data_IF_584474796815
#
_entry.id   IF_584474796815
#
_cell.length_a   1.000
_cell.length_b   1.000
_cell.length_c   1.000
_cell.angle_alpha   90.00
_cell.angle_beta   90.00
_cell.angle_gamma   90.00
#
_symmetry.space_group_name_H-M   'P 1'
#
loop_
_entity.id
_entity.type
_entity.pdbx_description
1 polymer ?
#
# COMPACT_ATOMS: atom_id res chain seq x y z
N UNK A 1 -32.04 2.38 -23.58
CA UNK A 1 -30.63 3.15 -24.32
C UNK A 1 -29.61 1.56 -23.76
N UNK A 2 -28.92 0.97 -24.98
CA UNK A 2 -27.87 0.25 -25.00
C UNK A 2 -26.38 0.66 -24.58
N UNK A 3 -26.08 0.10 -23.23
CA UNK A 3 -24.39 0.94 -23.36
C UNK A 3 -23.80 -0.06 -23.87
N UNK A 4 -22.61 0.14 -24.71
CA UNK A 4 -21.36 -0.42 -25.31
C UNK A 4 -20.19 0.12 -24.99
N UNK A 5 -19.69 -0.04 -23.54
CA UNK A 5 -18.52 -0.09 -22.40
C UNK A 5 -17.16 -0.14 -23.40
N UNK A 6 -17.84 -1.58 -24.18
CA UNK A 6 -16.02 -1.89 -24.66
C UNK A 6 -16.10 -1.18 -25.94
N UNK A 7 -16.81 -1.04 -27.03
CA UNK A 7 -16.44 0.14 -28.07
C UNK A 7 -15.91 1.86 -27.45
N UNK A 8 -16.56 1.80 -26.38
CA UNK A 8 -15.82 3.34 -26.04
C UNK A 8 -14.48 3.05 -25.42
N UNK A 9 -14.07 1.73 -25.12
CA UNK A 9 -12.36 1.63 -24.62
C UNK A 9 -11.69 1.49 -25.77
N UNK A 10 -12.13 0.55 -26.79
CA UNK A 10 -11.36 0.21 -28.05
C UNK A 10 -11.26 1.53 -28.82
N UNK A 11 -11.89 2.56 -28.71
CA UNK A 11 -11.83 4.07 -29.38
C UNK A 11 -10.57 4.19 -28.81
N UNK A 12 -10.82 4.53 -27.51
CA UNK A 12 -9.98 5.47 -26.62
C UNK A 12 -8.34 4.55 -26.57
N UNK A 13 -8.18 3.61 -27.04
CA UNK A 13 -7.46 2.68 -27.28
C UNK A 13 -6.53 3.23 -28.55
N UNK A 14 -7.23 2.83 -29.36
CA UNK A 14 -6.96 3.57 -30.93
C UNK A 14 -6.48 5.25 -31.13
N UNK A 15 -6.91 6.43 -30.25
CA UNK A 15 -6.67 7.30 -29.97
C UNK A 15 -5.21 7.25 -29.46
N UNK A 16 -5.16 6.77 -28.20
CA UNK A 16 -3.65 6.72 -27.43
C UNK A 16 -2.84 5.82 -28.14
N UNK A 17 -2.86 4.77 -28.81
CA UNK A 17 -1.88 3.89 -29.69
C UNK A 17 -0.69 4.82 -30.28
N UNK A 18 -1.14 5.95 -31.11
CA UNK A 18 0.31 6.77 -31.70
C UNK A 18 0.42 8.10 -30.65
N UNK A 19 0.06 7.90 -29.43
CA UNK A 19 0.66 9.45 -28.35
C UNK A 19 1.74 9.25 -27.39
N UNK A 20 2.97 9.82 -27.53
CA UNK A 20 3.71 9.68 -26.53
C UNK A 20 3.49 10.06 -25.17
N UNK A 21 3.90 9.23 -24.20
CA UNK A 21 3.72 9.90 -22.81
C UNK A 21 2.35 8.94 -22.01
N UNK A 22 2.44 9.77 -20.82
CA UNK A 22 1.19 8.98 -19.92
C UNK A 22 0.07 9.05 -20.41
N UNK A 23 -0.66 7.75 -21.05
CA UNK A 23 -1.93 7.43 -21.26
C UNK A 23 -2.99 7.07 -20.65
N UNK A 24 -4.18 7.76 -20.22
CA UNK A 24 -5.17 7.93 -19.25
C UNK A 24 -6.36 7.78 -20.15
N UNK A 25 -7.47 6.68 -19.50
CA UNK A 25 -8.95 6.71 -19.91
C UNK A 25 -9.66 6.75 -18.58
N UNK A 26 -10.60 7.97 -18.74
CA UNK A 26 -11.59 7.66 -17.40
C UNK A 26 -12.65 7.43 -18.16
N UNK A 27 -13.00 6.35 -17.74
CA UNK A 27 -15.08 5.85 -18.13
C UNK A 27 -15.61 6.08 -17.00
N UNK A 28 -16.59 6.90 -17.72
CA UNK A 28 -17.60 7.28 -16.43
C UNK A 28 -19.20 6.66 -16.39
N UNK A 29 -19.74 5.84 -15.67
CA UNK A 29 -20.91 5.34 -16.50
C UNK A 29 -21.83 5.57 -15.13
N UNK A 30 -23.02 5.87 -15.49
CA UNK A 30 -24.42 5.92 -14.62
C UNK A 30 -24.96 4.54 -14.27
N UNK A 31 -25.00 3.29 -14.96
CA UNK A 31 -25.78 2.31 -15.17
C UNK A 31 -24.84 0.91 -15.51
N UNK A 32 -25.54 -0.05 -15.86
CA UNK A 32 -25.11 -1.53 -15.94
C UNK A 32 -25.05 -1.44 -17.53
N UNK A 33 -24.01 -2.16 -17.98
CA UNK A 33 -23.47 -2.65 -19.28
C UNK A 33 -24.86 -3.70 -19.66
N UNK A 34 -25.98 -3.04 -20.58
CA UNK A 34 -26.70 -4.03 -20.99
C UNK A 34 -27.09 -4.27 -22.07
N UNK A 35 -25.52 -4.67 -23.26
CA UNK A 35 -25.29 -4.27 -24.69
C UNK A 35 -24.70 -5.22 -24.99
N UNK A 36 -23.19 -5.78 -24.18
CA UNK A 36 -22.23 -6.65 -24.73
C UNK A 36 -22.13 -7.43 -23.39
N UNK A 37 -21.34 -8.57 -23.48
CA UNK A 37 -21.21 -9.65 -22.81
C UNK A 37 -20.23 -8.87 -21.91
N UNK A 38 -20.17 -8.55 -20.69
CA UNK A 38 -19.01 -7.81 -19.84
C UNK A 38 -17.11 -8.55 -20.18
N UNK A 39 -17.45 -9.66 -20.85
CA UNK A 39 -16.20 -10.14 -21.17
C UNK A 39 -15.37 -9.62 -22.29
N UNK A 40 -16.05 -8.84 -23.54
CA UNK A 40 -15.28 -7.84 -24.50
C UNK A 40 -14.66 -6.78 -23.56
N UNK A 41 -15.79 -6.31 -22.56
CA UNK A 41 -15.46 -5.10 -22.33
C UNK A 41 -13.76 -5.18 -21.59
N UNK A 42 -13.74 -6.31 -20.67
CA UNK A 42 -12.39 -6.88 -20.11
C UNK A 42 -10.77 -6.95 -21.20
N UNK A 43 -11.59 -7.40 -22.12
CA UNK A 43 -10.52 -7.55 -23.48
C UNK A 43 -10.14 -6.06 -24.17
N UNK A 44 -11.20 -5.14 -23.67
CA UNK A 44 -11.05 -3.98 -24.71
C UNK A 44 -9.92 -2.83 -23.75
N UNK A 45 -9.98 -3.42 -21.93
CA UNK A 45 -9.65 -2.88 -20.78
C UNK A 45 -8.21 -3.79 -20.90
N UNK A 46 -7.70 -4.82 -21.59
CA UNK A 46 -6.58 -5.68 -21.76
C UNK A 46 -5.85 -5.14 -23.04
N UNK A 47 -6.37 -4.65 -23.96
CA UNK A 47 -5.97 -3.97 -24.63
C UNK A 47 -5.22 -3.20 -24.75
N UNK A 48 -5.92 -1.96 -23.68
CA UNK A 48 -5.59 -1.02 -23.32
C UNK A 48 -4.04 -0.59 -22.41
N UNK A 49 -4.40 -1.64 -21.49
CA UNK A 49 -3.07 -2.36 -20.40
C UNK A 49 -1.74 -2.46 -21.33
N UNK A 50 -2.05 -3.28 -22.84
CA UNK A 50 -1.10 -3.43 -23.26
C UNK A 50 -0.31 -2.12 -24.33
N UNK A 51 -0.98 -1.23 -24.61
CA UNK A 51 -0.29 -0.13 -25.12
C UNK A 51 0.00 1.05 -23.54
N UNK A 52 0.08 0.57 -22.58
CA UNK A 52 0.44 1.34 -21.35
C UNK A 52 -0.60 2.06 -20.64
N UNK A 53 -1.32 2.27 -21.61
CA UNK A 53 -2.88 3.35 -20.86
C UNK A 53 -3.26 2.30 -19.77
N UNK A 54 -3.75 3.51 -18.40
CA UNK A 54 -4.50 3.32 -17.31
C UNK A 54 -6.21 3.81 -17.28
N UNK A 55 -6.69 2.89 -16.63
CA UNK A 55 -8.60 3.56 -17.04
C UNK A 55 -8.19 3.99 -15.21
N UNK A 56 -9.07 4.96 -15.16
CA UNK A 56 -9.92 5.52 -13.97
C UNK A 56 -11.26 5.30 -14.12
N UNK A 57 -11.89 4.77 -13.16
CA UNK A 57 -13.52 4.38 -13.81
C UNK A 57 -14.23 5.23 -12.78
N UNK A 58 -15.41 5.77 -13.04
CA UNK A 58 -16.08 6.58 -12.06
C UNK A 58 -17.47 6.29 -12.25
N UNK A 59 -18.08 5.82 -11.09
CA UNK A 59 -19.86 5.23 -11.08
C UNK A 59 -20.24 6.37 -10.45
N UNK A 60 -21.49 6.58 -11.28
CA UNK A 60 -22.84 7.80 -10.70
C UNK A 60 -23.75 7.47 -10.48
N UNK A 61 -24.04 7.82 -9.38
CA UNK A 61 -25.60 6.98 -8.88
C UNK A 61 -25.55 4.98 -8.38
N UNK A 62 -27.15 4.74 -7.64
CA UNK A 62 -26.67 3.51 -7.09
C UNK A 62 -27.04 2.58 -7.93
N UNK A 63 -27.36 2.73 -9.30
CA UNK A 63 -27.60 1.59 -10.51
C UNK A 63 -26.57 1.07 -10.87
N UNK A 64 -24.94 1.33 -10.62
CA UNK A 64 -23.81 1.02 -11.61
C UNK A 64 -23.80 0.15 -11.09
N UNK A 65 -22.49 -0.82 -12.39
CA UNK A 65 -21.80 -2.05 -12.11
C UNK A 65 -20.39 -1.53 -11.18
N UNK A 66 -20.58 -1.45 -10.21
CA UNK A 66 -19.48 -1.25 -9.35
C UNK A 66 -18.37 -2.39 -9.69
N UNK A 67 -18.83 -3.83 -9.36
CA UNK A 67 -17.40 -4.92 -9.64
C UNK A 67 -17.02 -4.63 -10.74
N UNK A 68 -17.86 -4.42 -11.45
CA UNK A 68 -17.32 -4.58 -13.38
C UNK A 68 -16.59 -3.13 -13.36
N UNK A 69 -16.70 -2.13 -12.81
CA UNK A 69 -16.06 -0.92 -13.33
C UNK A 69 -14.41 -0.97 -12.31
N UNK A 70 -14.88 -1.48 -11.37
CA UNK A 70 -13.84 -1.75 -10.43
C UNK A 70 -12.35 -2.50 -11.04
N UNK A 71 -13.06 -3.57 -12.19
CA UNK A 71 -12.10 -4.99 -12.46
C UNK A 71 -11.76 -4.39 -13.48
N UNK A 72 -12.36 -3.72 -14.34
CA UNK A 72 -12.00 -2.24 -15.78
C UNK A 72 -10.96 -1.74 -15.26
N UNK A 73 -11.40 -0.87 -14.06
CA UNK A 73 -9.83 -0.29 -13.73
C UNK A 73 -8.63 -1.05 -12.89
N UNK A 74 -8.31 -2.40 -12.41
CA UNK A 74 -8.05 -3.13 -12.28
C UNK A 74 -7.00 -3.65 -13.31
N UNK A 75 -7.24 -3.93 -14.54
CA UNK A 75 -6.91 -4.53 -15.04
C UNK A 75 -5.97 -3.82 -15.98
N UNK A 76 -6.08 -2.45 -15.94
CA UNK A 76 -4.82 -0.95 -16.17
C UNK A 76 -4.05 -0.93 -15.58
N UNK A 77 -4.03 -1.14 -14.23
CA UNK A 77 -3.67 -0.27 -12.86
C UNK A 77 -4.45 0.70 -12.42
N UNK A 78 -5.20 1.36 -12.90
CA UNK A 78 -5.84 2.23 -12.61
C UNK A 78 -6.57 2.29 -11.59
N UNK A 79 -8.02 2.89 -11.41
CA UNK A 79 -8.24 2.93 -9.77
C UNK A 79 -9.97 3.49 -10.57
N UNK A 80 -10.96 2.77 -9.64
CA UNK A 80 -12.36 2.92 -9.27
C UNK A 80 -12.38 3.78 -8.40
N UNK A 81 -13.32 5.17 -8.69
CA UNK A 81 -14.32 6.02 -7.34
C UNK A 81 -15.64 5.88 -8.03
N UNK A 82 -16.07 6.20 -7.09
CA UNK A 82 -18.02 6.54 -7.07
C UNK A 82 -17.80 7.64 -7.20
N UNK A 83 -18.84 8.66 -7.49
CA UNK A 83 -19.32 9.82 -7.86
C UNK A 83 -19.33 10.65 -6.52
N UNK A 84 -19.02 10.57 -5.24
CA UNK A 84 -19.26 11.51 -4.39
C UNK A 84 -18.15 10.97 -3.63
N UNK A 85 -16.71 10.31 -4.07
CA UNK A 85 -15.47 10.60 -3.97
C UNK A 85 -14.55 11.63 -4.64
N UNK A 86 -15.35 12.93 -4.87
CA UNK A 86 -14.89 14.13 -5.36
C UNK A 86 -13.45 14.48 -4.85
N UNK A 87 -13.27 14.39 -3.53
CA UNK A 87 -11.72 14.64 -3.18
C UNK A 87 -10.91 14.04 -3.46
N UNK A 88 -10.83 12.57 -3.98
CA UNK A 88 -9.85 11.86 -4.85
C UNK A 88 -9.91 11.75 -6.51
N UNK A 89 -11.00 11.98 -6.47
CA UNK A 89 -11.00 12.73 -8.14
C UNK A 89 -10.28 13.75 -8.74
N UNK A 90 -10.20 15.38 -7.78
CA UNK A 90 -9.80 16.48 -7.48
C UNK A 90 -8.12 16.13 -7.57
N UNK A 91 -7.57 15.32 -6.56
CA UNK A 91 -6.29 15.06 -6.51
C UNK A 91 -5.64 13.78 -7.82
N UNK A 92 -6.57 13.72 -8.32
CA UNK A 92 -6.08 12.87 -9.60
C UNK A 92 -5.90 14.14 -10.82
N UNK A 93 -6.73 14.55 -11.40
CA UNK A 93 -7.44 14.95 -12.20
C UNK A 93 -7.82 16.68 -12.16
N UNK A 94 -7.42 17.03 -10.98
CA UNK A 94 -8.17 18.86 -10.55
C UNK A 94 -7.00 19.69 -10.25
N UNK A 95 -7.41 20.58 -10.05
CA UNK A 95 -6.49 22.11 -9.80
C UNK A 95 -6.36 21.73 -8.18
N UNK A 96 -5.23 21.26 -7.63
CA UNK A 96 -4.76 21.57 -6.51
C UNK A 96 -5.29 22.58 -5.73
N UNK A 97 -6.00 23.24 -4.63
CA UNK A 97 -5.74 24.32 -4.55
C UNK A 97 -4.95 24.28 -3.56
N UNK A 98 -3.91 25.75 -3.23
CA UNK A 98 -2.91 25.93 -2.19
C UNK A 98 -3.75 25.89 -0.57
N UNK A 99 -3.77 24.26 -0.19
CA UNK A 99 -4.30 24.62 0.64
C UNK A 99 -3.30 24.70 2.13
N UNK A 100 -3.57 25.83 2.62
CA UNK A 100 -3.00 26.86 3.66
C UNK A 100 -2.11 25.91 4.95
N UNK A 101 -3.35 24.69 4.97
CA UNK A 101 -2.24 23.99 6.14
C UNK A 101 -1.17 23.54 6.00
N UNK A 102 -0.67 23.82 7.34
CA UNK A 102 1.16 23.53 6.98
C UNK A 102 1.43 22.31 7.05
N UNK A 103 0.42 21.25 7.36
CA UNK A 103 0.54 19.64 7.54
C UNK A 103 -0.19 18.98 6.88
N UNK A 104 0.37 18.37 5.75
CA UNK A 104 -0.35 17.69 4.77
C UNK A 104 -0.84 16.26 5.75
N UNK A 105 -1.84 15.96 5.13
CA UNK A 105 -2.41 14.47 6.03
C UNK A 105 -2.55 13.58 4.50
N UNK A 106 -2.77 12.82 4.77
CA UNK A 106 -2.92 11.26 4.06
C UNK A 106 -4.32 11.07 3.30
N UNK A 107 -4.35 10.95 2.59
CA UNK A 107 -5.45 10.52 1.68
C UNK A 107 -5.49 9.29 0.74
N UNK A 108 -5.62 7.97 0.99
CA UNK A 108 -6.21 6.91 0.32
C UNK A 108 -6.28 6.94 -1.14
N UNK A 109 -5.40 6.95 -2.09
CA UNK A 109 -5.94 7.34 -3.42
C UNK A 109 -6.56 5.79 -3.89
N UNK A 110 -6.56 4.61 -3.70
CA UNK A 110 -6.90 3.56 -4.05
C UNK A 110 -7.18 2.59 -3.09
N UNK A 111 -8.84 2.42 -2.60
CA UNK A 111 -9.43 1.88 -1.69
C UNK A 111 -9.32 0.49 -2.09
N UNK A 112 -9.47 -0.67 -3.01
CA UNK A 112 -9.06 -1.58 -3.60
C UNK A 112 -8.19 -2.51 -3.54
N UNK A 113 -6.81 -2.07 -3.23
CA UNK A 113 -5.31 -2.87 -3.40
C UNK A 113 -5.77 -3.45 -1.65
N UNK A 114 -5.18 -4.52 -1.38
CA UNK A 114 -4.54 -5.49 -0.33
C UNK A 114 -4.16 -4.75 0.58
N UNK A 115 -3.28 -4.11 0.31
CA UNK A 115 -2.73 -2.89 1.47
C UNK A 115 -3.88 -1.75 2.23
N UNK A 116 -4.46 -1.19 0.64
CA UNK A 116 -5.36 -0.16 1.30
C UNK A 116 -7.07 -0.07 1.63
N UNK A 117 -7.08 -1.50 1.23
CA UNK A 117 -8.72 -2.26 1.21
C UNK A 117 -8.94 -1.53 3.04
N UNK A 118 -10.00 -1.60 3.36
CA UNK A 118 -10.78 -1.09 4.36
C UNK A 118 -9.93 0.04 5.33
N UNK A 119 -9.00 0.58 4.71
CA UNK A 119 -8.16 1.74 5.11
C UNK A 119 -9.03 3.06 4.81
N UNK A 120 -9.77 3.65 5.49
CA UNK A 120 -10.91 4.63 4.61
C UNK A 120 -10.61 5.62 5.37
N UNK A 121 -9.59 5.80 6.34
CA UNK A 121 -9.21 6.98 7.22
C UNK A 121 -7.76 7.17 7.79
N UNK A 122 -6.31 7.34 7.28
CA UNK A 122 -5.41 7.23 7.93
C UNK A 122 -5.67 8.75 8.46
N UNK A 123 -6.01 8.81 9.61
CA UNK A 123 -5.30 10.07 10.54
C UNK A 123 -4.26 9.95 10.75
N UNK A 124 -3.23 10.65 10.39
CA UNK A 124 -1.96 10.98 10.82
C UNK A 124 -1.57 12.01 9.71
N UNK A 125 -1.04 12.97 10.62
CA UNK A 125 -0.35 14.44 10.28
C UNK A 125 1.27 13.20 9.86
N UNK A 126 1.64 14.41 9.10
CA UNK A 126 3.34 14.05 8.40
C UNK A 126 3.94 14.98 8.70
N UNK A 127 5.09 15.05 9.13
CA UNK A 127 6.32 16.12 9.43
C UNK A 127 7.00 16.83 7.68
N UNK A 128 6.50 15.98 6.31
CA UNK A 128 7.23 15.73 5.76
C UNK A 128 7.63 14.16 4.74
N UNK A 129 7.99 14.78 3.57
CA UNK A 129 8.23 13.42 3.00
C UNK A 129 9.15 13.52 1.97
N UNK A 130 9.78 12.26 1.06
CA UNK A 130 10.65 12.71 0.34
C UNK A 130 9.89 12.68 -0.99
N UNK A 131 10.30 13.89 -1.81
CA UNK A 131 9.60 13.87 -2.91
C UNK A 131 10.03 13.14 -4.23
N UNK A 132 9.57 12.40 -4.88
CA UNK A 132 9.10 11.00 -5.34
C UNK A 132 8.71 11.01 -6.74
N UNK A 133 8.16 10.61 -7.57
CA UNK A 133 7.81 10.42 -8.85
C UNK A 133 7.40 9.14 -9.30
N UNK A 134 6.12 8.69 -9.36
CA UNK A 134 5.77 7.62 -9.42
C UNK A 134 6.12 6.89 -10.89
N UNK A 135 6.90 5.44 -11.10
CA UNK A 135 6.93 5.32 -12.53
C UNK A 135 5.67 5.41 -13.02
N UNK A 136 5.63 5.17 -14.59
CA UNK A 136 4.13 5.06 -15.30
C UNK A 136 3.20 3.69 -14.92
N UNK A 137 4.17 2.70 -14.93
CA UNK A 137 3.60 1.55 -14.30
C UNK A 137 3.19 0.87 -13.06
N UNK A 138 3.86 2.14 -12.34
CA UNK A 138 3.63 1.77 -10.34
C UNK A 138 1.73 2.49 -10.39
N UNK A 139 1.09 1.32 -9.66
CA UNK A 139 0.02 1.89 -9.04
C UNK A 139 0.22 2.75 -7.61
N UNK A 140 -0.09 3.81 -7.87
CA UNK A 140 -0.30 4.82 -6.45
C UNK A 140 -1.06 4.88 -5.79
N UNK A 141 -1.08 4.37 -4.45
CA UNK A 141 -1.99 3.73 -3.08
C UNK A 141 -2.47 4.94 -1.94
N UNK A 142 -1.64 5.60 -1.65
CA UNK A 142 -1.70 6.54 -0.84
C UNK A 142 -0.67 8.15 -1.29
N UNK A 143 -1.81 9.32 -1.46
CA UNK A 143 -0.80 10.66 -0.94
C UNK A 143 -1.10 11.60 -0.49
N UNK A 144 -0.52 13.02 -0.17
CA UNK A 144 -1.06 13.79 0.78
C UNK A 144 -2.08 14.15 -0.05
N UNK A 145 -3.07 15.27 0.77
CA UNK A 145 -4.04 15.85 0.32
C UNK A 145 -3.80 16.86 -0.70
N UNK A 146 -2.58 17.14 -1.07
CA UNK A 146 -2.06 17.95 -2.04
C UNK A 146 -1.50 17.02 -3.45
N UNK A 147 -1.84 15.39 -3.38
CA UNK A 147 -1.35 14.69 -4.03
C UNK A 147 -0.11 14.22 -4.47
N UNK A 148 1.13 14.63 -3.53
CA UNK A 148 1.87 14.20 -3.32
C UNK A 148 2.40 12.44 -2.95
N UNK A 149 2.91 11.94 -3.66
CA UNK A 149 3.37 10.15 -3.63
C UNK A 149 3.38 9.95 -2.07
N UNK A 150 2.93 9.42 -1.62
CA UNK A 150 3.18 8.39 -0.28
C UNK A 150 3.42 6.82 -0.23
N UNK A 151 3.05 6.34 -0.61
CA UNK A 151 2.95 5.11 -1.07
C UNK A 151 2.38 4.69 -2.48
N UNK A 152 3.33 3.88 -3.29
CA UNK A 152 3.22 3.41 -4.53
C UNK A 152 4.32 1.97 -4.44
N UNK A 153 3.32 1.02 -5.72
CA UNK A 153 3.64 0.07 -5.78
C UNK A 153 3.87 -0.15 -7.63
N UNK A 154 4.92 -1.53 -7.59
CA UNK A 154 5.22 -1.63 -8.77
C UNK A 154 5.44 -3.13 -8.82
N UNK A 155 5.66 -3.73 -10.43
CA UNK A 155 6.07 -4.90 -10.43
C UNK A 155 7.06 -5.09 -10.88
N UNK A 156 8.19 -6.20 -10.83
CA UNK A 156 9.68 -6.25 -11.87
C UNK A 156 9.98 -7.19 -12.27
N UNK A 157 9.13 -8.11 -13.16
CA UNK A 157 8.92 -9.49 -13.91
C UNK A 157 7.68 -9.83 -12.69
N UNK A 158 8.03 -11.02 -12.27
CA UNK A 158 7.18 -11.55 -11.20
C UNK A 158 7.50 -10.64 -9.34
N UNK A 159 8.08 -9.98 -9.30
CA UNK A 159 8.70 -9.37 -8.34
C UNK A 159 7.84 -8.36 -7.75
N UNK A 160 7.64 -7.88 -6.41
CA UNK A 160 6.91 -7.27 -5.93
C UNK A 160 7.98 -5.71 -5.65
N UNK A 161 7.33 -4.98 -5.83
CA UNK A 161 8.10 -3.77 -4.73
C UNK A 161 7.25 -2.16 -4.55
N UNK A 162 7.24 -2.19 -3.54
CA UNK A 162 6.35 -1.41 -2.70
C UNK A 162 7.61 -0.02 -2.46
N UNK A 163 7.55 1.52 -2.84
CA UNK A 163 7.90 2.91 -2.19
C UNK A 163 7.49 3.22 -1.10
N UNK A 164 7.85 3.16 0.14
CA UNK A 164 7.59 4.07 1.33
C UNK A 164 7.82 5.66 1.39
N UNK A 165 7.45 6.76 0.87
CA UNK A 165 8.30 8.14 0.57
C UNK A 165 8.30 8.80 1.68
N UNK A 166 8.05 8.50 3.29
CA UNK A 166 8.00 8.71 4.52
C UNK A 166 9.36 7.83 5.43
N UNK A 167 10.01 8.35 6.18
CA UNK A 167 11.21 7.89 7.19
C UNK A 167 10.25 6.93 7.87
N UNK A 168 11.68 6.46 8.86
CA UNK A 168 11.19 5.19 9.90
C UNK A 168 10.24 5.82 10.84
N UNK A 169 9.33 6.80 11.14
CA UNK A 169 9.26 7.69 11.95
C UNK A 169 9.96 8.59 13.07
N UNK A 170 11.14 8.85 13.01
CA UNK A 170 11.77 9.95 13.67
C UNK A 170 11.32 10.79 13.73
N UNK A 171 10.92 11.57 11.97
CA UNK A 171 11.29 12.56 11.78
C UNK A 171 10.03 13.12 11.46
N UNK A 172 9.24 12.77 10.24
CA UNK A 172 8.51 12.79 9.14
C UNK A 172 7.61 11.59 10.25
N UNK A 173 6.71 10.78 9.98
CA UNK A 173 6.00 9.98 10.14
C UNK A 173 5.76 9.26 11.33
N UNK A 174 6.00 9.94 12.48
CA UNK A 174 6.18 9.50 13.50
C UNK A 174 4.89 8.76 14.27
N UNK A 175 3.44 9.70 13.87
CA UNK A 175 1.62 9.66 13.86
C UNK A 175 1.50 8.11 12.62
N UNK A 176 2.54 8.04 11.67
CA UNK A 176 1.90 6.28 11.19
C UNK A 176 2.68 5.39 11.81
N UNK A 177 3.46 5.36 12.36
CA UNK A 177 3.84 4.50 13.64
C UNK A 177 3.13 3.84 14.93
N UNK A 178 2.20 4.82 14.53
CA UNK A 178 1.42 4.52 15.58
C UNK A 178 0.12 3.05 15.63
N UNK A 179 -0.30 2.40 16.96
CA UNK A 179 -1.11 1.09 16.63
C UNK A 179 -2.10 1.26 15.73
N UNK A 180 -2.46 2.42 15.49
CA UNK A 180 -4.17 2.66 14.69
C UNK A 180 -3.36 2.64 13.28
N UNK A 181 -2.73 3.68 13.19
CA UNK A 181 -1.79 3.68 11.31
C UNK A 181 -1.21 2.84 10.90
N UNK A 182 -0.47 1.84 11.74
CA UNK A 182 1.06 0.97 11.51
C UNK A 182 0.46 -0.07 10.32
N UNK A 183 -0.81 -0.21 10.61
CA UNK A 183 -1.06 -1.06 9.75
C UNK A 183 -0.96 -0.82 7.89
N UNK A 184 -0.94 0.13 7.28
CA UNK A 184 -0.70 0.60 6.27
C UNK A 184 1.07 0.04 6.44
N UNK A 185 1.89 0.23 6.99
CA UNK A 185 3.04 0.02 6.78
C UNK A 185 3.28 -1.58 7.10
N UNK A 186 2.73 -2.39 7.54
CA UNK A 186 2.35 -3.83 8.00
C UNK A 186 2.23 -4.61 6.82
N UNK A 187 0.76 -3.94 5.89
CA UNK A 187 0.42 -4.18 4.86
C UNK A 187 0.99 -4.45 3.39
N UNK A 188 1.91 -3.37 3.72
CA UNK A 188 2.94 -3.34 2.53
C UNK A 188 3.83 -3.84 2.46
N UNK A 189 4.48 -4.31 3.69
CA UNK A 189 5.58 -5.16 4.12
C UNK A 189 4.94 -6.74 3.80
N UNK A 190 3.74 -6.95 4.26
CA UNK A 190 3.25 -8.91 3.88
C UNK A 190 3.08 -8.56 2.78
N UNK A 191 2.19 -7.63 1.67
CA UNK A 191 2.34 -7.39 0.41
C UNK A 191 3.57 -7.87 -0.24
N UNK A 192 4.40 -7.07 -0.25
CA UNK A 192 5.99 -7.21 -0.97
C UNK A 192 6.58 -8.51 -0.37
N UNK A 193 6.35 -8.85 0.75
CA UNK A 193 7.11 -10.73 0.83
C UNK A 193 6.35 -11.33 0.10
N UNK A 194 4.55 -11.70 0.11
CA UNK A 194 3.65 -12.14 -0.49
C UNK A 194 3.53 -13.35 0.19
N UNK A 195 3.57 -14.84 -0.63
CA UNK A 195 3.59 -15.61 0.04
C UNK A 195 4.63 -16.92 -0.95
N UNK A 196 5.83 -16.71 -0.29
CA UNK A 196 6.77 -17.71 -0.83
C UNK A 196 6.50 -18.76 -0.89
N UNK A 197 5.86 -19.89 -0.30
CA UNK A 197 5.32 -20.91 0.00
C UNK A 197 4.25 -21.22 -1.44
N UNK A 198 3.63 -20.27 -1.90
CA UNK A 198 2.69 -20.28 -2.48
C UNK A 198 2.65 -21.05 -4.21
N UNK A 199 4.07 -21.49 -4.29
CA UNK A 199 4.50 -22.42 -5.54
C UNK A 199 5.00 -23.48 -4.88
N UNK A 200 5.19 -23.51 -3.64
CA UNK A 200 5.79 -25.21 -3.42
C UNK A 200 4.33 -26.23 -3.12
N UNK A 201 5.05 -27.40 -4.48
CA UNK A 201 3.63 -28.51 -4.14
C UNK A 201 3.65 -29.21 -3.12
N UNK A 202 5.05 -29.40 -2.23
CA UNK A 202 4.73 -30.51 -1.18
C UNK A 202 5.55 -29.50 -0.12
N UNK A 203 5.19 -29.04 1.21
CA UNK A 203 5.75 -29.01 2.47
C UNK A 203 4.49 -28.70 3.47
N UNK A 204 4.53 -28.02 4.57
CA UNK A 204 4.40 -27.77 5.80
C UNK A 204 4.37 -26.81 6.23
N UNK A 205 2.82 -25.91 6.75
CA UNK A 205 2.74 -24.60 6.89
C UNK A 205 2.16 -25.04 8.73
N UNK A 206 2.69 -24.20 9.82
CA UNK A 206 2.60 -23.85 10.82
C UNK A 206 2.52 -22.87 11.75
N UNK A 207 1.73 -22.10 12.75
CA UNK A 207 2.07 -21.25 13.39
C UNK A 207 2.72 -21.79 14.77
N UNK A 208 3.27 -20.75 15.36
CA UNK A 208 4.18 -20.71 16.42
C UNK A 208 2.95 -20.77 17.57
N UNK A 209 3.47 -21.74 18.57
CA UNK A 209 2.66 -22.23 19.67
C UNK A 209 2.78 -21.51 21.05
N UNK A 210 2.55 -22.36 22.25
CA UNK A 210 3.08 -22.24 23.74
C UNK A 210 2.76 -23.82 23.93
N UNK A 211 3.96 -23.71 24.81
CA UNK A 211 3.95 -25.41 26.20
C UNK A 211 2.49 -25.94 25.92
N UNK A 212 1.77 -27.05 25.89
CA UNK A 212 0.24 -27.47 26.16
C UNK A 212 -0.49 -26.29 25.58
N UNK A 213 0.48 -26.05 24.64
CA UNK A 213 -1.38 -25.39 23.23
C UNK A 213 -1.00 -26.23 22.15
N UNK A 214 -2.30 -26.59 21.41
CA UNK A 214 -1.96 -27.41 19.89
C UNK A 214 -2.32 -26.18 18.91
N UNK A 215 -1.00 -26.69 18.24
CA UNK A 215 -0.79 -25.87 16.97
C UNK A 215 -1.42 -26.73 15.75
N UNK A 216 -1.52 -26.14 14.82
CA UNK A 216 -2.33 -27.07 13.54
C UNK A 216 -1.05 -26.97 12.19
N UNK A 217 -0.41 -28.05 11.90
CA UNK A 217 -0.09 -28.25 11.17
C UNK A 217 -0.88 -28.43 9.39
N UNK A 218 -0.56 -27.41 8.32
CA UNK A 218 -1.16 -27.93 7.34
C UNK A 218 0.10 -28.19 6.74
N UNK A 219 0.16 -29.52 6.01
CA UNK A 219 0.72 -30.28 5.25
C UNK A 219 0.32 -30.55 3.73
N UNK A 220 0.88 -29.62 2.73
CA UNK A 220 0.53 -30.02 1.09
C UNK A 220 1.38 -30.83 0.71
N UNK A 221 0.30 -32.23 -0.11
CA UNK A 221 1.42 -33.26 -0.53
C UNK A 221 0.17 -34.03 -1.30
N UNK A 222 0.91 -34.46 -2.64
CA UNK A 222 0.30 -35.46 -3.53
C UNK A 222 -0.17 -36.23 -2.96
N UNK A 223 0.71 -37.34 -1.91
CA UNK A 223 0.10 -38.48 -1.08
C UNK A 223 -0.45 -38.16 0.00
N UNK A 224 -1.40 -38.67 0.89
CA UNK A 224 -1.50 -38.87 2.10
C UNK A 224 -0.79 -39.32 3.14
N UNK A 225 -0.37 -37.88 3.82
CA UNK A 225 0.59 -38.45 4.86
C UNK A 225 0.19 -39.84 5.98
N UNK A 226 1.33 -40.32 6.41
CA UNK A 226 1.21 -41.24 7.50
C UNK A 226 2.18 -41.49 8.42
N UNK A 227 1.54 -41.09 9.46
CA UNK A 227 2.58 -41.36 10.57
C UNK A 227 2.03 -42.25 12.07
N UNK A 228 2.75 -42.90 12.96
CA UNK A 228 2.52 -43.57 13.89
C UNK A 228 1.85 -42.85 15.01
N UNK A 229 2.43 -41.77 15.41
CA UNK A 229 2.65 -40.66 16.49
C UNK A 229 1.15 -39.55 15.99
N UNK A 230 0.92 -39.54 14.58
CA UNK A 230 -0.44 -38.65 14.31
C UNK A 230 -1.39 -39.05 13.45
N UNK A 231 -2.87 -38.67 13.33
CA UNK A 231 -3.53 -38.66 12.93
C UNK A 231 -3.72 -37.17 11.52
N UNK A 232 -3.62 -37.80 10.39
CA UNK A 232 -4.25 -36.40 9.23
C UNK A 232 -5.22 -36.59 8.83
N UNK A 233 -5.78 -35.26 8.53
CA UNK A 233 -7.37 -35.23 7.93
C UNK A 233 -7.34 -34.79 6.68
N UNK A 234 -7.68 -35.47 5.57
CA UNK A 234 -7.96 -34.45 4.34
C UNK A 234 -8.80 -33.25 4.60
N UNK A 235 -8.43 -32.19 4.21
CA UNK A 235 -9.08 -30.47 4.26
C UNK A 235 -9.48 -30.18 2.84
N UNK A 236 -8.34 -30.47 1.89
CA UNK A 236 -9.04 -30.04 0.39
C UNK A 236 -7.83 -31.44 -0.60
N UNK A 237 -8.29 -30.96 -1.76
CA UNK A 237 -6.81 -31.63 -2.59
C UNK A 237 -5.31 -31.12 -2.64
N UNK A 238 -4.68 -32.20 -2.08
CA UNK A 238 -3.61 -32.25 -1.47
C UNK A 238 -3.28 -31.72 -0.53
N UNK A 239 -4.12 -31.45 0.27
CA UNK A 239 -3.91 -30.70 1.49
C UNK A 239 -4.99 -30.84 2.96
N UNK A 240 -3.88 -31.61 3.72
CA UNK A 240 -3.86 -32.47 4.90
C UNK A 240 -3.13 -31.81 6.29
N UNK A 241 -4.29 -31.86 7.48
CA UNK A 241 -4.26 -31.13 8.44
C UNK A 241 -4.08 -32.22 9.81
N UNK A 242 -3.04 -32.27 10.39
CA UNK A 242 -2.57 -32.58 12.35
C UNK A 242 -2.65 -31.82 13.19
N UNK A 243 -2.78 -32.04 14.12
CA UNK A 243 -2.91 -31.02 15.66
C UNK A 243 -1.45 -32.03 16.25
N UNK A 244 -0.37 -31.37 16.51
CA UNK A 244 0.54 -31.24 17.74
C UNK A 244 0.73 -30.28 19.22
N UNK A 245 0.96 -30.63 19.84
CA UNK A 245 0.76 -30.56 21.43
C UNK A 245 2.40 -30.29 21.76
N UNK A 246 3.27 -29.27 21.95
CA UNK A 246 4.58 -29.21 22.45
C UNK A 246 4.89 -29.41 23.76
N UNK A 247 5.53 -30.17 23.84
CA UNK A 247 5.91 -30.34 25.60
C UNK A 247 7.34 -29.77 26.13
N UNK A 248 7.80 -29.12 25.14
CA UNK A 248 9.31 -28.75 25.81
C UNK A 248 9.04 -26.75 25.14
N UNK A 249 9.76 -26.43 25.58
CA UNK A 249 10.16 -24.56 25.27
C UNK A 249 11.17 -24.86 23.85
N UNK A 250 11.40 -23.84 22.88
CA UNK A 250 11.96 -23.59 21.80
C UNK A 250 11.61 -24.26 20.28
N UNK A 251 12.44 -24.30 19.56
CA UNK A 251 12.17 -24.58 18.00
C UNK A 251 11.78 -26.34 18.53
N UNK A 252 10.58 -26.58 17.84
CA UNK A 252 10.26 -27.80 17.68
C UNK A 252 10.29 -28.58 16.35
N UNK A 253 11.14 -29.81 15.80
CA UNK A 253 11.25 -30.28 14.66
C UNK A 253 9.96 -31.16 14.75
N UNK A 254 9.65 -31.21 14.05
CA UNK A 254 8.66 -32.68 13.15
C UNK A 254 9.61 -32.90 11.94
N UNK A 255 10.16 -33.83 12.34
CA UNK A 255 10.98 -34.69 11.50
C UNK A 255 10.35 -35.87 10.21
N UNK A 256 8.99 -35.98 10.17
CA UNK A 256 8.71 -36.44 9.80
C UNK A 256 8.31 -35.44 8.40
N UNK A 257 8.10 -34.36 8.18
CA UNK A 257 7.57 -33.16 7.62
C UNK A 257 8.43 -32.03 6.96
N UNK A 258 9.87 -32.06 7.96
CA UNK A 258 10.82 -31.07 7.90
C UNK A 258 10.23 -29.49 8.38
N UNK A 259 9.10 -29.66 9.16
CA UNK A 259 8.71 -28.52 9.58
C UNK A 259 9.26 -28.22 11.47
N UNK A 260 9.48 -26.85 11.26
CA UNK A 260 9.91 -26.46 12.52
C UNK A 260 8.93 -25.61 12.93
N UNK A 261 8.57 -25.22 14.25
CA UNK A 261 7.81 -24.07 14.73
C UNK A 261 8.26 -23.45 16.32
N UNK A 262 8.22 -22.40 16.71
CA UNK A 262 8.66 -22.13 17.96
C UNK A 262 7.55 -22.39 19.02
N UNK A 263 8.03 -23.10 20.19
CA UNK A 263 6.84 -23.51 21.67
C UNK A 263 7.27 -22.21 22.25
N UNK A 264 6.80 -21.59 22.80
CA UNK A 264 6.98 -19.99 23.91
C UNK A 264 6.07 -21.02 25.46
N UNK A 265 6.70 -20.32 26.14
CA UNK A 265 6.65 -20.67 27.48
C UNK A 265 4.78 -20.43 28.13
N UNK A 266 4.26 -21.17 28.73
CA UNK A 266 2.85 -21.80 29.36
C UNK A 266 2.13 -20.51 29.32
N UNK A 267 1.13 -20.16 29.05
CA UNK A 267 -0.24 -18.97 28.95
C UNK A 267 0.32 -18.18 30.44
N UNK A 268 0.80 -18.74 31.45
CA UNK A 268 0.54 -18.87 32.79
C UNK A 268 2.16 -17.71 33.27
N UNK A 269 3.00 -17.80 32.52
CA UNK A 269 3.97 -17.17 32.53
C UNK A 269 3.83 -15.86 31.76
N UNK A 270 2.54 -15.72 31.19
CA UNK A 270 2.91 -14.27 30.35
C UNK A 270 2.57 -12.95 31.20
N UNK A 271 1.90 -13.01 32.80
CA UNK A 271 1.48 -11.96 33.47
C UNK A 271 2.20 -12.04 34.44
N UNK A 272 3.73 -12.72 35.21
CA UNK A 272 4.04 -12.56 36.23
C UNK A 272 5.27 -11.55 36.40
N UNK A 273 4.88 -10.81 35.49
CA UNK A 273 5.97 -9.60 35.40
C UNK A 273 7.66 -9.89 35.27
N UNK A 274 8.23 -8.81 35.47
CA UNK A 274 9.91 -8.63 35.22
C UNK A 274 10.24 -8.94 36.45
N UNK A 275 11.73 -9.76 36.04
CA UNK A 275 12.53 -9.65 37.33
C UNK A 275 13.30 -8.87 37.74
N UNK A 276 13.11 -8.27 38.73
CA UNK A 276 13.74 -7.37 39.57
C UNK A 276 15.31 -7.01 39.49
N UNK A 277 16.02 -8.20 38.85
CA UNK A 277 17.68 -7.88 38.57
C UNK A 277 17.38 -7.07 37.46
N UNK A 278 16.77 -7.07 36.21
CA UNK A 278 16.24 -6.28 34.65
C UNK A 278 16.82 -4.74 34.88
N UNK A 279 16.27 -4.62 36.23
CA UNK A 279 16.35 -2.57 36.31
C UNK A 279 17.89 -2.66 36.70
N UNK A 280 18.15 -3.31 37.10
CA UNK A 280 19.86 -3.27 37.95
C UNK A 280 20.87 -3.77 36.37
N UNK A 281 20.33 -4.58 35.47
CA UNK A 281 21.15 -4.63 34.27
C UNK A 281 20.82 -3.68 33.43
N UNK A 282 20.06 -3.04 33.20
CA UNK A 282 19.17 -1.85 32.13
C UNK A 282 20.00 -0.72 32.72
N UNK A 283 19.73 -0.40 33.81
CA UNK A 283 20.65 0.82 34.65
C UNK A 283 22.52 0.55 34.23
N UNK A 284 23.01 -0.60 34.20
CA UNK A 284 24.19 -1.01 33.68
C UNK A 284 25.27 -0.35 32.72
N UNK A 285 24.19 -0.44 31.58
CA UNK A 285 23.79 -0.50 30.23
C UNK A 285 24.23 1.26 29.91
N UNK A 286 23.60 1.65 30.85
CA UNK A 286 23.36 3.19 30.60
C UNK A 286 21.38 3.50 30.08
N UNK A 287 21.25 2.32 29.60
CA UNK A 287 19.90 2.26 29.69
C UNK A 287 18.39 2.81 30.26
N UNK A 288 17.61 2.89 29.80
CA UNK A 288 16.52 3.59 31.16
C UNK A 288 15.25 2.46 30.95
N UNK A 289 14.79 2.31 32.13
CA UNK A 289 13.62 0.79 31.78
C UNK A 289 12.19 2.28 31.74
N UNK A 290 11.17 1.96 31.32
CA UNK A 290 10.04 3.11 31.54
C UNK A 290 8.79 1.81 32.09
N UNK A 291 7.98 1.87 32.97
CA UNK A 291 6.64 1.14 33.31
C UNK A 291 6.07 1.40 32.42
N UNK A 292 5.28 0.45 31.21
CA UNK A 292 3.96 1.45 30.46
C UNK A 292 2.59 2.30 30.99
N UNK A 293 2.94 2.82 32.20
CA UNK A 293 2.12 3.37 33.14
C UNK A 293 2.93 4.91 32.78
N UNK A 294 4.12 4.76 32.66
CA UNK A 294 5.42 6.37 32.95
C UNK A 294 4.96 6.68 31.48
N UNK A 295 3.40 7.44 31.29
CA UNK A 295 3.82 8.00 29.86
C UNK A 295 4.65 9.03 30.26
N UNK A 296 4.72 10.18 31.39
CA UNK A 296 5.37 11.30 31.63
C UNK A 296 6.87 11.44 31.61
N UNK A 297 7.54 9.76 32.03
CA UNK A 297 8.91 9.85 32.12
C UNK A 297 9.27 9.54 30.28
N UNK A 298 7.98 8.77 29.84
CA UNK A 298 8.58 7.66 28.74
C UNK A 298 9.19 9.59 27.91
N UNK A 299 7.66 10.00 27.63
CA UNK A 299 7.43 11.48 27.11
C UNK A 299 8.86 12.49 27.40
N UNK A 300 8.93 12.81 28.57
CA UNK A 300 10.06 13.90 28.75
C UNK A 300 10.77 13.01 28.59
N UNK A 301 11.86 12.24 28.09
CA UNK A 301 12.95 11.36 27.94
C UNK A 301 12.87 11.34 26.02
N UNK A 302 11.78 11.25 25.38
CA UNK A 302 11.66 11.07 24.23
C UNK A 302 11.58 12.65 23.73
N UNK A 303 11.38 13.60 24.39
CA UNK A 303 11.16 15.19 24.18
C UNK A 303 12.47 16.37 23.84
N UNK A 304 13.41 15.30 24.80
CA UNK A 304 14.74 15.81 24.87
C UNK A 304 15.63 15.76 23.68
N UNK A 305 15.13 14.54 23.26
CA UNK A 305 15.85 13.80 22.14
C UNK A 305 15.17 14.42 20.27
N UNK A 306 13.99 14.57 20.84
CA UNK A 306 12.84 14.58 19.66
C UNK A 306 12.81 16.43 19.34
N UNK A 307 13.84 17.23 18.13
CA UNK A 307 13.71 18.06 17.41
C UNK A 307 12.80 17.79 16.23
N UNK A 308 11.02 18.02 16.31
CA UNK A 308 10.58 17.98 15.31
C UNK A 308 10.72 19.20 14.01
N UNK A 309 10.98 18.72 12.93
CA UNK A 309 11.32 20.02 11.74
C UNK A 309 9.88 19.37 11.28
N UNK A 310 9.55 20.56 11.14
CA UNK A 310 8.58 20.85 10.22
C UNK A 310 8.92 21.17 8.99
N UNK A 311 8.73 21.10 8.02
CA UNK A 311 9.76 21.30 6.61
C UNK A 311 8.76 21.80 5.88
N UNK A 312 8.41 22.79 5.34
CA UNK A 312 7.22 23.37 4.94
C UNK A 312 7.73 24.02 3.43
N UNK A 313 7.28 23.09 2.19
CA UNK A 313 8.01 23.82 0.85
C UNK A 313 6.89 25.11 0.12
N UNK A 314 7.98 26.25 -0.18
CA UNK A 314 7.44 27.84 -0.67
C UNK A 314 7.77 27.09 -2.29
N UNK A 315 6.87 27.35 -3.10
CA UNK A 315 7.40 27.18 -4.50
C UNK A 315 7.35 28.54 -5.33
N UNK A 316 9.00 28.62 -5.26
CA UNK A 316 9.51 29.74 -5.63
C UNK A 316 9.21 30.21 -7.37
N UNK A 317 8.51 29.44 -7.85
CA UNK A 317 8.17 29.51 -9.61
C UNK A 317 7.67 30.36 -9.88
N UNK A 318 6.86 31.48 -9.30
CA UNK A 318 6.79 33.11 -9.71
C UNK A 318 7.70 34.26 -10.22
N UNK A 319 8.66 34.52 -9.09
CA UNK A 319 9.85 35.01 -9.44
C UNK A 319 10.54 34.53 -10.55
N UNK A 320 11.23 33.57 -10.68
CA UNK A 320 11.35 32.59 -12.25
C UNK A 320 10.83 33.01 -13.12
N UNK A 321 10.15 32.82 -13.33
CA UNK A 321 9.01 33.25 -14.43
C UNK A 321 8.90 34.66 -15.00
N UNK A 322 8.73 35.27 -14.01
CA UNK A 322 8.80 37.15 -13.96
C UNK A 322 10.10 37.40 -14.53
N UNK A 323 11.04 36.72 -14.04
CA UNK A 323 12.53 37.15 -14.50
C UNK A 323 12.63 36.85 -15.67
N UNK A 324 12.02 35.47 -16.32
CA UNK A 324 12.68 34.86 -17.36
C UNK A 324 11.53 35.81 -18.43
N UNK A 325 10.27 36.25 -18.07
CA UNK A 325 9.51 36.95 -19.21
C UNK A 325 9.85 38.72 -19.58
N UNK A 326 10.88 38.98 -18.44
CA UNK A 326 11.68 40.10 -18.24
C UNK A 326 12.40 40.04 -19.27
N UNK A 327 13.56 39.00 -19.10
CA UNK A 327 14.71 39.08 -20.40
C UNK A 327 14.05 38.77 -21.66
N UNK A 328 13.15 37.80 -21.82
CA UNK A 328 12.32 37.77 -23.05
C UNK A 328 11.66 39.28 -23.88
N UNK A 329 11.18 40.03 -22.79
CA UNK A 329 10.53 41.50 -23.40
C UNK A 329 11.76 42.29 -23.93
N UNK A 330 12.65 42.64 -22.86
CA UNK A 330 13.82 42.96 -23.50
C UNK A 330 14.81 42.11 -24.93
N UNK A 331 14.67 40.95 -24.59
CA UNK A 331 15.47 40.55 -26.39
C UNK A 331 14.76 40.80 -27.51
N UNK A 332 12.98 41.33 -27.13
CA UNK A 332 12.45 41.89 -28.19
C UNK A 332 12.47 43.03 -28.99
N UNK A 333 12.43 43.71 -27.43
CA UNK A 333 12.87 45.37 -27.39
C UNK A 333 14.32 45.47 -27.89
N UNK A 334 15.49 45.20 -27.64
CA UNK A 334 16.71 44.78 -29.08
C UNK A 334 16.71 44.56 -30.17
N UNK A 335 16.11 43.25 -30.75
CA UNK A 335 15.69 43.08 -31.72
C UNK A 335 15.49 43.81 -32.80
N UNK A 336 14.28 43.94 -32.09
CA UNK A 336 13.22 45.50 -32.58
C UNK A 336 13.98 46.54 -33.20
N UNK A 337 14.78 47.22 -31.69
CA UNK A 337 15.52 48.19 -32.20
C UNK A 337 16.85 48.17 -33.19
N UNK A 338 17.09 46.83 -33.51
CA UNK A 338 18.29 46.48 -34.71
C UNK A 338 17.76 46.38 -35.69
N UNK A 339 16.80 45.93 -35.72
CA UNK A 339 15.66 45.91 -37.01
C UNK A 339 15.33 46.99 -37.53
N UNK A 340 15.15 47.98 -37.19
CA UNK A 340 14.88 49.49 -37.47
C UNK A 340 15.92 50.38 -38.33
N UNK A 341 16.90 49.79 -38.08
CA UNK A 341 18.11 50.61 -39.00
C UNK A 341 18.08 49.80 -40.63
#
# INVERSE_FOLDING_TARGET
SSTAISQGILKAVQLLETVPGSKNIILISDGKDTAENIGVAYEAAKKAANIGAKMYTVGVGEKTADLEMMRLAELTNGVYFKADEVSRLKILFGDLEEDKTKTPTLTVLNSNHFITQDLQDISASIHGFADVVPKTTARLLVTTNKGDPILATWRVGLGRVGAYAIDDGSVWGGELMSKKNSKLLIRSLNWAIGEPDRKREEGVITEDTRIGKPTTLTIKSKQQPKSSDHTFYKIDDETYQTSVVPTSLGFQEVKLLDATFASNYPIEYQNVGLNAELTNLVGSTGGLMFEPTDIQGIYDHVKTRSKRIINSTETLRWPFILAALIIFLIEIFIRRYFRSD
#
